data_IF_935672028005
#
_entry.id   IF_935672028005
#
_cell.length_a   1.000
_cell.length_b   1.000
_cell.length_c   1.000
_cell.angle_alpha   90.00
_cell.angle_beta   90.00
_cell.angle_gamma   90.00
#
_symmetry.space_group_name_H-M   'P 1'
#
loop_
_entity.id
_entity.type
_entity.pdbx_description
1 polymer ?
#
# COMPACT_ATOMS: atom_id res chain seq x y z
N UNK A 1 13.08 -12.36 -8.40
CA UNK A 1 12.79 -13.50 -7.43
C UNK A 1 12.30 -13.12 -6.35
N UNK A 2 13.28 -12.55 -5.50
CA UNK A 2 12.90 -12.44 -4.05
C UNK A 2 11.78 -11.36 -3.90
N UNK A 3 10.85 -10.80 -4.42
CA UNK A 3 10.39 -9.28 -4.26
C UNK A 3 9.06 -10.00 -4.42
N UNK A 4 8.92 -11.30 -5.36
CA UNK A 4 7.59 -12.02 -5.61
C UNK A 4 7.48 -13.39 -4.24
N UNK A 5 8.26 -13.79 -3.44
CA UNK A 5 8.22 -14.36 -2.61
C UNK A 5 7.59 -13.74 -1.29
N UNK A 6 7.88 -12.47 -1.18
CA UNK A 6 7.46 -12.19 0.17
C UNK A 6 6.24 -12.31 0.59
N UNK A 7 5.98 -12.85 2.00
CA UNK A 7 4.65 -12.66 2.36
C UNK A 7 4.14 -11.51 2.90
N UNK A 8 4.76 -10.42 2.55
CA UNK A 8 4.31 -9.23 2.66
C UNK A 8 3.68 -8.67 1.36
N UNK A 9 2.80 -8.01 1.00
CA UNK A 9 2.40 -7.09 -0.31
C UNK A 9 2.99 -5.96 -0.45
N UNK A 10 3.89 -5.65 -1.17
CA UNK A 10 4.67 -5.29 -2.04
C UNK A 10 3.90 -4.23 -3.48
N UNK A 11 4.23 -2.65 -3.45
CA UNK A 11 4.35 -1.65 -4.17
C UNK A 11 4.92 -0.68 -4.08
N UNK A 12 5.54 -0.40 -5.93
CA UNK A 12 6.40 0.38 -6.15
C UNK A 12 5.17 1.29 -6.73
N UNK A 13 4.90 2.79 -6.11
CA UNK A 13 4.66 4.06 -6.77
C UNK A 13 5.58 5.24 -7.05
N UNK A 14 4.88 5.56 -8.55
CA UNK A 14 5.40 6.99 -8.74
C UNK A 14 4.85 7.54 -7.43
N UNK A 15 5.79 9.26 -7.42
CA UNK A 15 5.72 10.15 -6.22
C UNK A 15 4.29 10.81 -6.48
N UNK A 16 3.74 10.66 -7.60
CA UNK A 16 1.83 11.13 -7.34
C UNK A 16 1.20 9.90 -7.06
N UNK A 17 1.50 8.97 -6.41
CA UNK A 17 0.93 7.57 -5.55
C UNK A 17 0.55 6.59 -6.83
N UNK A 18 0.87 6.84 -8.20
CA UNK A 18 0.18 5.82 -9.28
C UNK A 18 1.23 4.38 -8.84
N UNK A 19 0.12 3.51 -9.13
CA UNK A 19 0.96 2.27 -8.74
C UNK A 19 1.97 1.77 -10.34
N UNK A 20 3.36 1.47 -9.99
CA UNK A 20 4.30 1.29 -11.27
C UNK A 20 4.55 -0.19 -10.95
N UNK A 21 4.56 -0.44 -10.17
CA UNK A 21 4.79 -2.42 -9.83
C UNK A 21 3.91 -2.99 -8.76
N UNK A 22 3.79 -3.86 -8.87
CA UNK A 22 3.53 -4.83 -7.61
C UNK A 22 3.85 -6.65 -7.42
N UNK A 23 4.03 -6.87 -6.35
CA UNK A 23 3.71 -8.26 -6.36
C UNK A 23 2.72 -9.06 -5.94
N UNK A 24 2.79 -10.59 -6.05
CA UNK A 24 2.02 -11.37 -6.36
C UNK A 24 0.94 -11.15 -4.44
N UNK A 25 1.49 -11.08 -3.72
CA UNK A 25 1.25 -10.86 -2.60
C UNK A 25 -0.04 -9.40 -2.30
N UNK A 26 0.77 -8.33 -2.71
CA UNK A 26 0.14 -7.37 -2.78
C UNK A 26 -1.28 -7.31 -3.90
N UNK A 27 -1.23 -7.91 -4.82
CA UNK A 27 -2.57 -8.53 -5.79
C UNK A 27 -3.18 -9.47 -4.68
N UNK A 28 -3.40 -10.34 -4.11
CA UNK A 28 -4.18 -11.41 -3.24
C UNK A 28 -4.44 -10.49 -1.87
N UNK A 29 -3.97 -9.28 -1.42
CA UNK A 29 -4.30 -8.62 -0.32
C UNK A 29 -5.43 -7.54 -0.54
N UNK A 30 -5.77 -7.66 -2.18
CA UNK A 30 -7.10 -6.69 -2.73
C UNK A 30 -7.90 -7.70 -3.58
N UNK A 31 -7.71 -9.04 -3.47
CA UNK A 31 -8.74 -9.99 -4.31
C UNK A 31 -8.52 -8.97 -6.02
N UNK A 32 -7.37 -8.65 -6.57
CA UNK A 32 -6.82 -8.54 -7.58
C UNK A 32 -6.10 -9.20 -8.71
N UNK A 33 -6.04 -8.67 -9.90
CA UNK A 33 -4.77 -9.32 -10.65
C UNK A 33 -4.09 -8.00 -10.60
N UNK A 34 -2.18 -8.58 -10.84
CA UNK A 34 -1.55 -7.12 -10.79
C UNK A 34 -1.88 -6.49 -11.89
N UNK A 35 -2.04 -7.10 -13.28
CA UNK A 35 -2.57 -5.83 -14.23
C UNK A 35 -3.80 -5.04 -14.03
N UNK A 36 -4.49 -5.20 -13.21
CA UNK A 36 -6.06 -4.23 -12.89
C UNK A 36 -5.36 -3.08 -12.00
N UNK A 37 -4.39 -3.36 -10.93
CA UNK A 37 -3.28 -2.35 -10.26
C UNK A 37 -2.73 -1.38 -10.89
N UNK A 38 -2.02 -1.82 -11.62
CA UNK A 38 -0.86 -0.95 -12.59
C UNK A 38 -1.47 0.00 -12.90
N UNK A 39 -0.61 1.68 -12.88
CA UNK A 39 -1.65 2.36 -12.97
C UNK A 39 -1.96 3.15 -12.57
N UNK A 40 -2.77 2.83 -11.61
CA UNK A 40 -4.10 3.03 -10.53
C UNK A 40 -3.60 3.98 -9.56
N UNK A 41 -4.16 4.87 -9.37
CA UNK A 41 -3.60 5.66 -7.73
C UNK A 41 -3.68 4.60 -6.88
N UNK A 42 -3.16 4.51 -6.04
CA UNK A 42 -2.79 3.46 -4.62
C UNK A 42 -4.20 3.70 -3.86
N UNK A 43 -4.64 5.00 -3.68
CA UNK A 43 -5.75 5.28 -2.75
C UNK A 43 -6.77 4.98 -3.40
N UNK A 44 -7.13 3.84 -4.38
CA UNK A 44 -8.35 3.47 -5.09
C UNK A 44 -8.40 2.56 -4.83
N UNK A 45 -7.72 1.50 -3.81
CA UNK A 45 -7.98 0.37 -3.08
C UNK A 45 -8.16 0.63 -2.13
N UNK A 46 -8.53 1.67 -1.38
CA UNK A 46 -8.76 2.02 -0.05
C UNK A 46 -10.20 3.05 0.16
N UNK A 47 -10.96 2.45 1.22
CA UNK A 47 -12.10 3.23 1.79
C UNK A 47 -12.09 5.12 1.68
N UNK A 48 -13.11 5.24 1.69
CA UNK A 48 -12.92 7.28 1.43
C UNK A 48 -12.23 8.04 2.79
N UNK A 49 -12.56 7.68 3.88
CA UNK A 49 -11.41 8.21 4.70
C UNK A 49 -10.18 7.82 5.32
N UNK A 50 -9.80 6.41 4.70
CA UNK A 50 -7.96 6.19 3.88
C UNK A 50 -7.55 6.98 2.77
N UNK A 51 -8.57 7.12 2.16
CA UNK A 51 -8.19 7.69 1.30
C UNK A 51 -7.09 8.94 1.39
N UNK A 52 -8.06 9.70 2.26
CA UNK A 52 -8.01 11.19 2.80
C UNK A 52 -6.39 10.94 3.81
N UNK A 53 -6.58 10.32 4.29
CA UNK A 53 -5.19 9.84 5.35
C UNK A 53 -4.03 9.70 4.85
N UNK A 54 -4.12 8.30 3.45
CA UNK A 54 -2.92 8.43 2.70
C UNK A 54 -2.58 9.52 1.83
N UNK A 55 -3.29 9.98 1.04
CA UNK A 55 -2.48 11.45 0.65
C UNK A 55 -1.96 12.84 1.34
N UNK A 56 -2.40 12.29 2.56
CA UNK A 56 -1.96 13.28 3.86
C UNK A 56 -0.38 12.92 3.94
N UNK A 57 -0.58 11.31 4.17
CA UNK A 57 0.99 10.89 4.38
C UNK A 57 1.76 11.16 3.21
N UNK A 58 1.28 10.58 1.79
CA UNK A 58 2.11 10.75 0.78
C UNK A 58 2.45 12.24 0.63
N UNK A 59 1.59 13.33 0.86
CA UNK A 59 2.10 14.90 1.40
C UNK A 59 3.26 15.42 1.85
N UNK A 60 2.80 14.22 3.36
CA UNK A 60 4.09 14.42 4.26
C UNK A 60 5.73 14.09 3.65
N UNK A 61 5.66 12.69 3.15
CA UNK A 61 6.73 12.46 2.49
C UNK A 61 7.38 13.61 1.24
N UNK A 62 6.62 14.04 0.97
CA UNK A 62 7.03 14.86 -0.44
C UNK A 62 7.75 16.06 0.68
N UNK A 63 7.10 16.74 1.48
CA UNK A 63 7.44 17.71 2.57
C UNK A 63 8.51 17.69 3.06
N UNK A 64 9.30 16.48 2.98
CA UNK A 64 10.16 16.57 4.37
C UNK A 64 10.65 14.55 4.95
N UNK A 65 9.66 14.18 5.20
CA UNK A 65 9.57 12.76 5.48
C UNK A 65 10.10 12.18 4.60
N UNK A 66 10.71 11.05 5.23
CA UNK A 66 11.62 9.86 4.06
C UNK A 66 10.52 8.58 4.09
N UNK A 67 9.85 8.34 5.43
CA UNK A 67 8.96 7.03 6.10
C UNK A 67 7.59 7.44 6.58
N UNK A 68 6.90 6.67 6.46
CA UNK A 68 5.71 6.88 7.36
C UNK A 68 4.89 5.48 7.35
N UNK A 69 4.35 4.78 8.63
CA UNK A 69 2.87 4.38 9.05
C UNK A 69 1.76 4.63 9.24
N UNK A 70 1.00 3.93 8.37
CA UNK A 70 -0.49 3.83 8.53
C UNK A 70 -1.13 2.77 9.18
N UNK A 71 -1.89 2.48 9.85
CA UNK A 71 -3.43 1.34 9.69
C UNK A 71 -4.60 2.05 9.00
N UNK A 72 -4.75 1.76 8.13
CA UNK A 72 -5.66 2.16 6.87
C UNK A 72 -6.77 0.84 6.61
N UNK A 73 -7.59 1.06 6.02
CA UNK A 73 -9.05 0.42 5.91
C UNK A 73 -9.12 0.24 4.15
N UNK A 74 -9.08 -0.85 3.93
CA UNK A 74 -9.46 -1.31 2.03
C UNK A 74 -10.72 -0.83 1.72
N UNK A 75 -10.91 -1.16 0.64
CA UNK A 75 -12.43 -1.07 0.09
C UNK A 75 -12.82 -2.46 0.45
N UNK A 76 -14.03 -2.93 0.79
CA UNK A 76 -14.46 -3.96 0.61
C UNK A 76 -14.65 -5.05 -0.28
N UNK A 77 -13.73 -5.96 -0.39
CA UNK A 77 -13.27 -7.12 -1.17
C UNK A 77 -13.67 -8.91 -0.40
N UNK A 78 -14.17 -9.37 -1.02
CA UNK A 78 -15.02 -10.48 -0.98
C UNK A 78 -16.02 -10.48 0.87
N UNK A 79 -15.52 -11.28 1.50
CA UNK A 79 -16.10 -11.36 3.25
C UNK A 79 -16.49 -9.76 3.79
N UNK A 80 -15.67 -8.85 3.42
CA UNK A 80 -15.58 -7.44 3.84
C UNK A 80 -14.81 -6.29 3.80
N UNK A 81 -14.55 -5.64 4.68
CA UNK A 81 -13.44 -4.57 4.50
C UNK A 81 -12.20 -4.84 5.23
N UNK A 82 -11.29 -4.83 5.23
CA UNK A 82 -9.39 -5.37 6.43
C UNK A 82 -8.84 -4.20 6.48
N UNK A 83 -8.44 -3.88 7.69
CA UNK A 83 -7.53 -3.45 8.28
C UNK A 83 -6.20 -3.81 7.78
N UNK A 84 -5.22 -2.94 7.27
CA UNK A 84 -4.06 -2.98 7.01
C UNK A 84 -2.83 -2.12 7.52
N UNK A 85 -1.69 -2.61 7.62
CA UNK A 85 -0.74 -1.92 8.00
C UNK A 85 0.10 -1.19 6.81
N UNK A 86 0.49 -0.29 6.63
CA UNK A 86 1.43 0.56 5.41
C UNK A 86 2.34 0.35 5.89
N UNK A 87 3.58 0.44 5.33
CA UNK A 87 4.65 1.28 5.41
C UNK A 87 5.10 2.00 4.02
N UNK A 88 5.26 3.16 4.35
CA UNK A 88 5.51 3.69 3.13
C UNK A 88 6.68 4.78 3.27
N UNK A 89 7.66 4.33 2.14
CA UNK A 89 8.97 4.76 2.38
C UNK A 89 9.36 5.56 0.37
N UNK A 90 9.67 6.85 0.92
CA UNK A 90 10.23 7.32 -0.38
C UNK A 90 11.84 6.79 -0.26
N UNK A 91 11.99 6.78 -1.79
CA UNK A 91 13.28 6.41 -2.53
C UNK A 91 14.09 7.66 -2.09
N UNK A 92 15.82 6.93 -1.43
CA UNK A 92 16.55 7.98 -1.52
C UNK A 92 16.62 9.15 -2.14
N UNK A 93 16.80 8.96 -3.79
CA UNK A 93 16.22 9.57 -4.88
C UNK A 93 15.45 10.62 -5.16
N UNK A 94 14.41 10.21 -4.62
CA UNK A 94 13.14 10.73 -4.35
C UNK A 94 12.01 10.66 -5.69
N UNK A 95 12.53 9.31 -6.63
CA UNK A 95 11.93 8.87 -7.29
C UNK A 95 10.51 8.29 -7.59
N UNK A 96 10.51 7.61 -6.61
CA UNK A 96 9.36 6.35 -5.98
C UNK A 96 9.23 6.31 -4.85
N UNK A 97 8.24 5.73 -4.30
CA UNK A 97 7.69 5.48 -3.29
C UNK A 97 7.28 4.05 -3.10
N UNK A 98 8.30 3.24 -2.47
CA UNK A 98 8.29 2.00 -1.75
C UNK A 98 7.15 1.78 -1.02
N UNK A 99 6.33 1.03 -0.90
CA UNK A 99 4.71 1.03 -0.19
C UNK A 99 4.80 -0.51 0.31
N UNK A 100 5.18 -1.18 1.54
CA UNK A 100 4.96 -2.34 2.20
C UNK A 100 3.44 -2.48 2.59
N UNK A 101 2.73 -3.90 2.56
CA UNK A 101 1.43 -3.76 2.88
C UNK A 101 0.90 -5.32 3.81
N UNK A 102 0.62 -5.36 4.87
CA UNK A 102 0.59 -6.18 5.64
C UNK A 102 -0.76 -6.39 6.19
N UNK A 103 -1.49 -7.44 6.35
CA UNK A 103 -2.43 -7.93 7.43
C UNK A 103 -2.25 -7.09 8.47
N UNK A 104 -3.46 -5.90 9.06
CA UNK A 104 -3.92 -6.01 10.52
C UNK A 104 -4.30 -7.20 10.83
N UNK A 105 -3.66 -8.37 11.12
CA UNK A 105 -4.14 -9.53 11.68
C UNK A 105 -4.13 -9.20 13.38
N UNK A 106 -5.40 -9.02 14.11
CA UNK A 106 -4.89 -9.19 15.62
C UNK A 106 -4.55 -10.22 16.28
N UNK A 107 -2.80 -9.89 16.20
CA UNK A 107 -2.10 -10.83 17.35
C UNK A 107 -2.55 -11.27 18.06
N UNK A 108 -3.36 -12.86 17.54
CA UNK A 108 -3.88 -13.64 18.66
C UNK A 108 -2.36 -14.10 19.60
N UNK A 109 -2.89 -13.43 21.13
CA UNK A 109 -1.65 -13.77 22.23
C UNK A 109 -1.44 -15.40 22.14
N UNK A 110 -0.84 -16.04 21.89
CA UNK A 110 -0.30 -17.77 22.28
C UNK A 110 0.54 -17.37 23.41
#
# INVERSE_FOLDING_TARGET
MFFEMAATGCMLLRTDGVIMDCNLSAARLFDTVKEQLLGQPVDSLLHSESKVQLRAALARLQSGDTSTNKILTSTPVGAGQHSMELSITLSPDRRAIMMMVSDDEPKLFS
#
